data_IF_732727091404
#
_entry.id   IF_732727091404
#
_cell.length_a   1.000
_cell.length_b   1.000
_cell.length_c   1.000
_cell.angle_alpha   90.00
_cell.angle_beta   90.00
_cell.angle_gamma   90.00
#
_symmetry.space_group_name_H-M   'P 1'
#
loop_
_entity.id
_entity.type
_entity.pdbx_description
1 polymer ?
#
# COMPACT_ATOMS: atom_id res chain seq x y z
N UNK A 1 -33.15 -32.07 60.99
CA UNK A 1 -31.65 -30.90 60.53
C UNK A 1 -32.04 -30.45 59.16
N UNK A 2 -31.91 -28.89 58.87
CA UNK A 2 -32.18 -28.49 57.45
C UNK A 2 -30.94 -28.09 56.96
N UNK A 3 -31.04 -28.52 56.08
CA UNK A 3 -29.30 -28.40 55.05
C UNK A 3 -29.90 -26.95 54.29
N UNK A 4 -29.03 -25.94 54.64
CA UNK A 4 -28.78 -24.80 54.08
C UNK A 4 -27.48 -25.02 53.08
N UNK A 5 -28.64 -24.72 51.45
CA UNK A 5 -27.92 -24.50 50.08
C UNK A 5 -27.04 -23.41 50.01
N UNK A 6 -25.86 -23.29 50.28
CA UNK A 6 -25.31 -21.57 49.99
C UNK A 6 -25.04 -21.64 48.19
N UNK A 7 -25.94 -20.73 47.59
CA UNK A 7 -25.98 -19.99 45.71
C UNK A 7 -24.73 -19.54 46.24
N UNK A 8 -23.69 -19.89 45.48
CA UNK A 8 -21.96 -19.06 45.18
C UNK A 8 -22.67 -18.35 44.03
N UNK A 9 -23.38 -17.03 44.16
CA UNK A 9 -23.73 -15.86 43.24
C UNK A 9 -21.93 -15.70 42.66
N UNK A 10 -22.31 -16.03 41.65
CA UNK A 10 -20.82 -15.49 40.57
C UNK A 10 -21.17 -14.75 39.81
N UNK A 11 -20.42 -13.27 40.12
CA UNK A 11 -20.36 -11.62 39.51
C UNK A 11 -19.75 -12.16 38.25
N UNK A 12 -20.42 -12.19 37.25
CA UNK A 12 -19.81 -11.87 36.27
C UNK A 12 -19.31 -10.64 35.37
N UNK A 13 -18.35 -10.20 36.02
CA UNK A 13 -17.84 -9.13 35.85
C UNK A 13 -17.73 -8.82 34.22
N UNK A 14 -18.92 -8.29 32.96
CA UNK A 14 -18.44 -7.78 31.91
C UNK A 14 -17.39 -7.31 31.50
N UNK A 15 -16.27 -7.20 31.50
CA UNK A 15 -15.14 -6.74 30.67
C UNK A 15 -16.03 -6.58 29.55
N UNK A 16 -16.04 -5.41 29.03
CA UNK A 16 -16.38 -4.55 27.94
C UNK A 16 -15.53 -4.77 27.67
N UNK A 17 -14.90 -5.33 26.62
CA UNK A 17 -13.34 -5.20 25.25
C UNK A 17 -14.32 -4.03 25.01
N UNK A 18 -13.84 -2.77 25.21
CA UNK A 18 -13.89 -1.73 23.97
C UNK A 18 -13.10 -1.77 23.06
N UNK A 19 -14.13 -2.63 21.58
CA UNK A 19 -14.15 -2.70 20.23
C UNK A 19 -13.04 -1.01 19.41
N UNK A 20 -12.49 -1.21 18.92
CA UNK A 20 -11.86 -0.35 18.08
C UNK A 20 -12.84 0.13 16.91
N UNK A 21 -12.84 2.09 17.38
CA UNK A 21 -14.03 1.79 16.87
C UNK A 21 -14.16 3.22 15.24
N UNK A 22 -14.66 3.20 14.49
CA UNK A 22 -14.80 3.74 13.64
C UNK A 22 -14.98 5.01 13.44
N UNK A 23 -13.70 6.02 13.09
CA UNK A 23 -14.13 7.51 13.11
C UNK A 23 -14.07 7.77 11.34
N UNK A 24 -15.15 8.60 10.49
CA UNK A 24 -14.89 9.28 9.13
C UNK A 24 -14.73 10.98 9.21
N UNK A 25 -13.74 11.40 8.57
CA UNK A 25 -13.04 12.40 8.74
C UNK A 25 -14.23 13.51 7.84
N UNK A 26 -14.54 14.50 9.29
CA UNK A 26 -15.35 15.80 8.60
C UNK A 26 -14.25 16.59 7.72
N UNK A 27 -15.42 16.79 6.48
CA UNK A 27 -14.14 17.14 5.17
C UNK A 27 -14.39 19.15 5.70
N UNK A 28 -15.36 19.48 6.47
CA UNK A 28 -15.65 20.79 6.67
C UNK A 28 -14.11 21.31 7.60
N UNK A 29 -13.96 20.34 8.50
CA UNK A 29 -13.41 20.52 9.76
C UNK A 29 -12.20 20.05 9.50
N UNK A 30 -11.26 19.39 8.16
CA UNK A 30 -10.21 18.76 7.83
C UNK A 30 -9.25 19.66 7.30
N UNK A 31 -7.96 20.41 7.01
CA UNK A 31 -7.57 20.80 6.37
C UNK A 31 -5.98 19.98 5.98
N UNK A 32 -5.48 20.00 4.85
CA UNK A 32 -4.30 19.65 4.60
C UNK A 32 -3.69 20.46 3.98
N UNK A 33 -2.36 20.91 4.60
CA UNK A 33 -1.49 22.39 4.05
C UNK A 33 -0.01 21.94 3.55
N UNK A 34 0.11 22.68 2.75
CA UNK A 34 1.94 22.16 2.56
C UNK A 34 2.16 23.61 1.82
N UNK A 35 3.82 23.54 2.09
CA UNK A 35 4.56 24.68 1.95
C UNK A 35 6.00 24.12 1.56
N UNK A 36 6.51 25.11 0.24
CA UNK A 36 7.85 24.51 0.07
C UNK A 36 8.50 26.11 0.03
N UNK A 37 10.09 25.49 -0.15
CA UNK A 37 10.97 26.96 0.18
C UNK A 37 10.99 27.60 -1.58
N UNK A 38 10.90 28.36 -1.86
CA UNK A 38 11.66 29.15 -3.26
C UNK A 38 12.44 30.10 -2.73
N UNK A 39 13.89 29.86 -3.92
CA UNK A 39 14.78 30.31 -3.69
C UNK A 39 15.38 30.54 -2.92
N UNK A 40 14.64 31.02 -1.86
CA UNK A 40 15.42 31.03 -0.26
C UNK A 40 14.77 32.25 -0.13
N UNK A 41 13.77 32.83 -0.71
CA UNK A 41 13.26 34.25 -0.81
C UNK A 41 11.84 34.04 0.17
N UNK A 42 11.08 33.41 -0.01
CA UNK A 42 9.72 32.74 0.47
C UNK A 42 9.27 31.23 0.34
N UNK A 43 7.84 30.88 1.64
CA UNK A 43 7.79 29.68 1.22
C UNK A 43 6.56 29.58 0.88
N UNK A 44 6.06 29.51 -0.58
CA UNK A 44 4.45 29.09 -0.85
C UNK A 44 3.94 28.17 -0.62
N UNK A 45 2.66 28.33 -0.11
CA UNK A 45 1.83 27.21 0.36
C UNK A 45 0.42 27.34 -0.27
N UNK A 46 -0.15 26.00 0.32
CA UNK A 46 -1.58 26.15 -0.20
C UNK A 46 -2.15 24.73 0.61
N UNK A 47 -3.58 24.26 0.28
CA UNK A 47 -4.02 23.07 0.77
C UNK A 47 -4.72 22.13 -0.52
N UNK A 48 -4.91 21.50 0.13
CA UNK A 48 -6.07 20.67 -0.63
C UNK A 48 -7.43 20.56 0.32
N UNK A 49 -8.39 20.90 -1.42
CA UNK A 49 -9.59 20.96 -0.38
C UNK A 49 -10.73 19.19 -0.14
N UNK A 50 -10.25 18.16 -0.90
CA UNK A 50 -11.01 17.05 -1.33
C UNK A 50 -10.01 16.28 -1.07
N UNK A 51 -10.69 15.75 0.35
CA UNK A 51 -9.97 14.47 0.62
C UNK A 51 -11.08 13.52 1.75
N UNK A 52 -10.76 12.25 1.64
CA UNK A 52 -11.75 11.06 2.17
C UNK A 52 -11.00 9.56 2.54
N UNK A 53 -11.57 9.60 3.59
CA UNK A 53 -10.91 8.38 4.68
C UNK A 53 -11.49 8.64 6.00
N UNK A 54 -10.64 7.38 6.34
CA UNK A 54 -11.23 7.24 7.84
C UNK A 54 -9.83 6.33 9.12
N UNK A 55 -10.46 6.85 10.03
CA UNK A 55 -9.54 6.21 11.29
C UNK A 55 -10.11 5.50 11.56
N UNK A 56 -9.44 4.30 12.33
CA UNK A 56 -9.88 3.18 13.52
C UNK A 56 -8.97 3.28 14.86
N UNK A 57 -9.79 3.73 15.52
CA UNK A 57 -9.31 4.17 16.94
C UNK A 57 -9.17 3.10 17.97
N UNK A 58 -8.38 2.56 18.50
CA UNK A 58 -8.43 1.62 19.74
C UNK A 58 -8.26 2.76 21.13
N UNK A 59 -9.32 2.79 21.62
CA UNK A 59 -9.01 3.35 23.05
C UNK A 59 -8.25 3.08 24.47
N UNK A 60 -8.67 1.33 23.93
CA UNK A 60 -7.68 0.85 25.20
C UNK A 60 -6.52 0.40 24.53
N UNK A 61 -5.96 0.28 23.15
CA UNK A 61 -4.66 0.63 22.63
C UNK A 61 -4.31 0.82 21.60
N UNK A 62 -4.03 1.93 22.09
CA UNK A 62 -4.25 3.28 21.04
C UNK A 62 -2.84 2.94 19.84
N UNK A 63 -1.84 1.95 20.16
CA UNK A 63 -1.21 1.29 19.31
C UNK A 63 -1.72 0.45 18.03
N UNK A 64 -2.59 -0.16 18.36
CA UNK A 64 -3.33 -1.09 17.22
C UNK A 64 -4.15 -0.48 16.46
N UNK A 65 -4.53 1.30 16.52
CA UNK A 65 -4.98 2.30 15.47
C UNK A 65 -4.77 2.42 13.88
N UNK A 66 -5.58 3.27 13.14
CA UNK A 66 -4.88 3.25 11.70
C UNK A 66 -5.57 4.01 11.43
N UNK A 67 -5.15 4.71 9.88
CA UNK A 67 -5.80 5.86 9.49
C UNK A 67 -5.50 5.19 7.99
N UNK A 68 -6.19 5.65 6.97
CA UNK A 68 -6.45 6.09 5.69
C UNK A 68 -7.22 6.89 5.60
N UNK A 69 -6.37 7.72 4.24
CA UNK A 69 -6.79 8.64 3.41
C UNK A 69 -6.71 8.66 2.21
N UNK A 70 -7.23 9.61 1.18
CA UNK A 70 -6.80 9.68 0.02
C UNK A 70 -7.33 11.43 -0.29
N UNK A 71 -6.80 11.79 -1.46
CA UNK A 71 -6.96 13.40 -1.63
C UNK A 71 -6.82 13.43 -3.26
N UNK A 72 -7.67 14.13 -3.94
CA UNK A 72 -8.35 14.69 -5.11
C UNK A 72 -7.30 15.13 -5.68
N UNK A 73 -5.72 15.39 -5.89
CA UNK A 73 -4.92 16.04 -6.83
C UNK A 73 -5.30 17.63 -6.92
N UNK A 74 -6.04 17.31 -8.10
CA UNK A 74 -6.74 18.35 -8.28
C UNK A 74 -7.45 19.27 -7.66
N UNK A 75 -7.81 19.12 -6.36
CA UNK A 75 -8.30 20.34 -5.21
C UNK A 75 -7.10 20.98 -4.51
N UNK A 76 -6.41 21.22 -5.61
CA UNK A 76 -5.11 21.70 -4.83
C UNK A 76 -5.16 23.14 -4.83
N UNK A 77 -5.25 23.98 -3.90
CA UNK A 77 -5.39 26.08 -3.65
C UNK A 77 -4.34 26.21 -2.74
N UNK A 78 -3.74 27.48 -3.85
CA UNK A 78 -2.67 28.48 -2.74
C UNK A 78 -3.51 29.80 -2.67
N UNK A 79 -4.21 29.96 -3.63
CA UNK A 79 -5.55 31.15 -3.71
C UNK A 79 -5.09 32.08 -4.68
N UNK A 80 -4.06 31.54 -5.42
CA UNK A 80 -3.78 32.24 -6.78
C UNK A 80 -4.22 31.16 -7.94
N UNK A 81 -4.59 31.37 -9.01
CA UNK A 81 -5.43 30.75 -9.68
C UNK A 81 -4.27 29.67 -10.99
N UNK A 82 -3.44 31.00 -11.19
CA UNK A 82 -2.26 30.66 -12.51
C UNK A 82 -1.32 29.90 -11.93
N UNK A 83 -1.10 29.68 -10.31
CA UNK A 83 -0.36 29.02 -9.58
C UNK A 83 -1.03 27.53 -9.14
N UNK A 84 -2.28 27.54 -8.96
CA UNK A 84 -3.07 26.12 -8.92
C UNK A 84 -2.85 25.37 -10.11
N UNK A 85 -3.06 26.24 -11.29
CA UNK A 85 -3.31 25.60 -12.50
C UNK A 85 -1.67 24.77 -12.68
N UNK A 86 -0.74 25.91 -12.77
CA UNK A 86 0.88 25.46 -12.48
C UNK A 86 1.12 24.12 -12.11
N UNK A 87 0.29 24.07 -10.58
CA UNK A 87 0.13 22.77 -9.42
C UNK A 87 -0.32 21.64 -10.16
N UNK A 88 -0.97 21.79 -11.22
CA UNK A 88 -1.77 20.66 -11.38
C UNK A 88 -0.94 19.92 -12.45
N UNK A 89 -0.40 20.58 -13.50
CA UNK A 89 0.68 20.22 -15.28
C UNK A 89 1.51 19.15 -14.44
N UNK A 90 2.32 18.73 -15.24
CA UNK A 90 3.18 17.11 -15.24
C UNK A 90 4.55 17.61 -14.51
N UNK A 91 4.75 19.02 -14.82
CA UNK A 91 5.92 19.17 -14.18
C UNK A 91 5.64 19.45 -12.30
N UNK A 92 4.28 19.09 -11.65
CA UNK A 92 4.34 19.09 -10.64
C UNK A 92 3.41 18.09 -10.10
N UNK A 93 2.06 18.31 -10.04
CA UNK A 93 0.79 16.77 -9.18
C UNK A 93 0.20 16.04 -10.37
N UNK A 94 0.60 16.56 -11.92
CA UNK A 94 0.11 15.81 -12.94
C UNK A 94 -1.08 15.16 -12.77
N UNK A 95 -2.30 15.93 -12.88
CA UNK A 95 -3.67 15.52 -12.20
C UNK A 95 -4.51 14.99 -12.98
N UNK A 96 -4.17 14.92 -14.38
CA UNK A 96 -4.75 14.43 -15.41
C UNK A 96 -4.41 12.43 -15.39
N UNK A 97 -3.05 12.39 -14.91
CA UNK A 97 -2.14 11.02 -14.89
C UNK A 97 -2.45 10.40 -13.26
N UNK A 98 -2.41 11.12 -12.29
CA UNK A 98 -2.35 10.97 -11.40
C UNK A 98 -3.29 11.26 -10.25
N UNK A 99 -5.28 11.62 -10.44
CA UNK A 99 -5.85 12.45 -10.02
C UNK A 99 -5.98 12.30 -7.94
N UNK A 100 -5.33 11.42 -7.35
CA UNK A 100 -5.11 10.95 -6.36
C UNK A 100 -3.84 10.71 -5.51
N UNK A 101 -3.68 11.45 -4.17
CA UNK A 101 -3.01 11.25 -3.52
C UNK A 101 -3.14 10.10 -2.17
N UNK A 102 -2.56 9.09 -1.70
CA UNK A 102 -3.42 7.94 -0.94
C UNK A 102 -1.89 7.97 0.18
N UNK A 103 -2.57 8.14 1.63
CA UNK A 103 -1.89 7.39 3.06
C UNK A 103 -2.73 6.14 3.43
N UNK A 104 -1.66 5.09 3.76
CA UNK A 104 -2.26 3.87 4.31
C UNK A 104 -1.35 4.20 5.31
N UNK A 105 -1.33 3.93 6.93
CA UNK A 105 -0.77 3.33 8.18
C UNK A 105 -0.47 2.13 8.46
N UNK A 106 0.60 2.39 8.59
CA UNK A 106 1.35 0.92 9.17
C UNK A 106 1.54 0.42 10.13
N UNK A 107 2.33 1.46 11.45
CA UNK A 107 2.27 1.07 12.66
C UNK A 107 2.16 3.09 13.21
N UNK A 108 1.65 2.42 14.75
CA UNK A 108 1.46 3.55 15.68
C UNK A 108 2.08 3.59 16.76
N UNK A 109 2.72 4.91 17.14
CA UNK A 109 3.81 4.37 18.27
C UNK A 109 3.18 5.81 19.08
N UNK A 110 2.20 5.39 20.12
CA UNK A 110 2.36 6.09 21.15
C UNK A 110 2.69 6.52 22.25
N UNK A 111 3.51 8.06 22.74
CA UNK A 111 3.73 8.44 23.46
C UNK A 111 3.07 9.71 24.42
N UNK A 112 2.41 8.94 24.78
CA UNK A 112 1.12 10.10 26.14
C UNK A 112 -0.40 10.71 24.95
N UNK A 113 0.06 12.25 24.35
CA UNK A 113 -0.96 13.03 23.75
C UNK A 113 -0.09 12.93 22.55
N UNK A 114 1.21 12.22 21.98
CA UNK A 114 1.74 12.24 20.56
C UNK A 114 1.89 11.18 20.04
N UNK A 115 2.25 10.54 19.08
CA UNK A 115 2.13 9.62 18.21
C UNK A 115 2.92 9.64 17.11
N UNK A 116 3.94 8.84 16.69
CA UNK A 116 4.68 8.78 15.17
C UNK A 116 3.39 7.70 14.25
N UNK A 117 3.07 7.89 13.53
CA UNK A 117 2.60 7.15 12.54
C UNK A 117 3.01 7.40 11.18
N UNK A 118 3.24 6.32 10.91
CA UNK A 118 4.37 5.44 9.81
C UNK A 118 3.25 4.82 9.07
N UNK A 119 3.74 4.82 7.60
CA UNK A 119 2.54 4.75 7.00
C UNK A 119 2.99 4.73 5.23
N UNK A 120 2.30 4.25 4.31
CA UNK A 120 2.64 4.26 2.53
C UNK A 120 1.67 5.17 2.22
N UNK A 121 2.79 6.58 1.48
CA UNK A 121 2.10 7.23 0.56
C UNK A 121 2.64 7.30 -0.31
N UNK A 122 1.22 7.27 -1.39
CA UNK A 122 1.50 7.03 -3.03
C UNK A 122 1.31 8.80 -3.41
N UNK A 123 2.07 9.14 -4.26
CA UNK A 123 1.82 10.46 -5.15
C UNK A 123 1.80 10.31 -6.21
N UNK A 124 1.87 10.81 -7.24
CA UNK A 124 2.46 10.50 -8.93
C UNK A 124 2.70 8.95 -9.49
N UNK A 125 1.83 8.41 -8.52
CA UNK A 125 2.19 6.66 -8.60
C UNK A 125 3.04 5.97 -7.90
N UNK A 126 4.25 6.85 -7.19
CA UNK A 126 5.28 6.37 -6.66
C UNK A 126 4.78 6.18 -4.89
N UNK A 127 5.28 5.24 -4.49
CA UNK A 127 4.73 5.00 -2.80
C UNK A 127 6.05 4.96 -2.22
N UNK A 128 6.14 5.51 -1.27
CA UNK A 128 7.31 6.00 -0.09
C UNK A 128 6.64 5.57 1.45
N UNK A 129 7.54 5.44 2.09
CA UNK A 129 7.42 5.15 3.62
C UNK A 129 7.65 6.82 4.38
N UNK A 130 6.44 7.27 4.80
CA UNK A 130 6.73 8.75 5.47
C UNK A 130 6.29 8.58 6.58
N UNK A 131 6.77 9.24 7.84
CA UNK A 131 6.02 9.06 9.44
C UNK A 131 5.17 10.44 9.80
N UNK A 132 4.00 10.36 9.72
CA UNK A 132 3.79 11.62 10.76
C UNK A 132 4.10 11.97 11.82
N UNK A 133 4.23 13.19 12.24
CA UNK A 133 3.97 13.71 13.86
C UNK A 133 2.99 13.51 14.14
N UNK A 134 2.33 13.15 14.89
CA UNK A 134 0.71 13.25 15.06
C UNK A 134 0.40 14.03 16.88
N UNK A 135 -0.08 14.69 16.97
CA UNK A 135 -0.81 15.08 18.71
C UNK A 135 -2.52 15.06 18.31
N UNK A 136 -3.02 13.93 19.53
CA UNK A 136 -4.34 14.20 20.01
C UNK A 136 -4.60 15.25 21.00
N UNK A 137 -5.35 16.12 19.70
CA UNK A 137 -6.12 17.68 20.79
C UNK A 137 -6.75 17.59 21.53
N UNK A 138 -8.12 16.39 21.47
CA UNK A 138 -9.12 16.32 22.05
C UNK A 138 -10.04 14.52 21.37
N UNK A 139 -10.60 14.25 22.50
CA UNK A 139 -11.46 13.16 21.93
C UNK A 139 -12.45 13.18 23.24
N UNK A 140 -13.94 12.73 22.60
CA UNK A 140 -15.22 13.26 23.06
C UNK A 140 -16.45 13.74 23.17
N UNK A 141 -17.19 14.07 23.61
CA UNK A 141 -18.27 14.64 22.78
C UNK A 141 -18.14 16.04 22.71
N UNK A 142 -18.75 16.33 21.35
CA UNK A 142 -18.14 17.90 20.75
C UNK A 142 -19.84 18.40 20.98
N UNK A 143 -19.26 19.19 21.98
CA UNK A 143 -20.58 20.35 22.48
C UNK A 143 -21.55 21.15 21.60
N UNK A 144 -21.40 21.22 20.36
CA UNK A 144 -22.12 21.39 19.16
C UNK A 144 -22.65 20.69 18.41
N UNK A 145 -22.28 19.38 17.82
CA UNK A 145 -22.87 18.20 17.07
C UNK A 145 -23.54 17.39 17.91
N UNK A 146 -22.84 17.21 19.58
CA UNK A 146 -23.22 15.86 20.29
C UNK A 146 -22.91 14.34 20.09
N UNK A 147 -21.85 14.76 19.12
CA UNK A 147 -21.20 13.19 18.34
C UNK A 147 -20.18 13.06 18.84
N UNK A 148 -19.84 12.04 19.49
CA UNK A 148 -17.77 11.61 19.22
C UNK A 148 -17.56 12.29 18.33
N UNK A 149 -16.23 13.27 18.90
CA UNK A 149 -15.30 13.72 17.81
C UNK A 149 -13.59 13.48 18.38
N UNK A 150 -12.88 12.89 17.14
CA UNK A 150 -11.51 13.20 18.09
C UNK A 150 -11.35 14.27 17.22
N UNK A 151 -10.12 14.84 17.31
CA UNK A 151 -9.28 15.88 16.62
C UNK A 151 -7.75 15.82 17.18
N UNK A 152 -7.04 16.03 15.59
CA UNK A 152 -5.71 15.57 15.74
C UNK A 152 -4.91 16.71 14.99
N UNK A 153 -3.92 17.45 15.20
CA UNK A 153 -2.73 17.70 14.54
C UNK A 153 -1.58 16.94 13.85
N UNK A 154 -1.04 17.24 12.89
CA UNK A 154 -0.25 16.14 12.48
C UNK A 154 0.48 17.04 11.54
N UNK A 155 2.37 16.07 11.27
CA UNK A 155 3.64 17.11 10.84
C UNK A 155 4.05 15.86 9.61
N UNK A 156 4.36 16.40 8.98
CA UNK A 156 5.64 15.52 8.19
C UNK A 156 6.12 16.49 7.12
N UNK A 157 7.33 15.98 6.81
CA UNK A 157 7.92 16.67 5.16
C UNK A 157 8.37 15.21 4.65
N UNK A 158 8.68 15.27 3.37
CA UNK A 158 9.34 14.56 2.54
C UNK A 158 9.74 15.34 1.18
N UNK A 159 10.43 14.66 0.30
CA UNK A 159 11.13 14.79 -0.98
C UNK A 159 10.26 14.80 -2.44
N UNK A 160 10.41 15.56 -2.72
CA UNK A 160 9.37 15.69 -3.64
C UNK A 160 9.77 14.98 -4.75
N UNK A 161 11.42 14.66 -5.21
CA UNK A 161 12.25 14.39 -5.89
C UNK A 161 12.13 12.76 -5.97
N UNK A 162 12.06 12.22 -4.73
CA UNK A 162 11.45 10.82 -4.19
C UNK A 162 10.05 10.06 -4.95
N UNK A 163 9.02 10.98 -5.50
CA UNK A 163 8.29 11.04 -6.12
C UNK A 163 8.26 11.69 -7.71
N UNK A 164 9.40 11.56 -8.54
CA UNK A 164 9.77 12.14 -9.61
C UNK A 164 9.01 13.66 -10.06
N UNK A 165 9.15 14.57 -8.67
CA UNK A 165 8.83 15.43 -8.94
C UNK A 165 9.87 16.41 -9.00
N UNK A 166 10.44 16.69 -10.21
CA UNK A 166 11.46 17.32 -10.00
C UNK A 166 11.71 18.45 -10.55
N UNK A 167 11.23 19.33 -11.40
CA UNK A 167 10.98 20.43 -11.95
C UNK A 167 11.20 21.78 -10.85
N UNK A 168 12.39 22.34 -11.36
CA UNK A 168 12.78 23.71 -10.85
C UNK A 168 13.91 23.05 -9.14
N UNK A 169 14.18 22.09 -8.85
CA UNK A 169 15.24 21.70 -7.67
C UNK A 169 16.47 22.25 -8.33
N UNK A 170 17.42 22.33 -7.35
CA UNK A 170 17.44 23.24 -6.07
C UNK A 170 16.39 24.38 -5.45
N UNK A 171 16.30 25.26 -6.53
CA UNK A 171 15.81 26.71 -6.66
C UNK A 171 14.36 26.59 -5.78
N UNK A 172 13.33 25.51 -6.22
CA UNK A 172 12.41 25.66 -5.49
C UNK A 172 12.97 24.07 -4.73
N UNK A 173 12.63 23.87 -3.28
CA UNK A 173 13.31 22.93 -2.44
C UNK A 173 12.49 21.56 -2.71
N UNK A 174 13.67 20.93 -2.37
CA UNK A 174 12.65 19.47 -2.76
C UNK A 174 12.35 18.79 -1.65
N UNK A 175 12.67 19.58 0.03
CA UNK A 175 11.34 19.39 0.31
C UNK A 175 10.51 20.26 0.80
N UNK A 176 9.35 19.07 0.68
CA UNK A 176 7.89 19.63 0.56
C UNK A 176 7.66 19.46 2.58
N UNK A 177 7.17 20.40 3.47
CA UNK A 177 6.32 20.45 4.21
C UNK A 177 4.60 20.46 4.34
N UNK A 178 4.60 19.34 4.93
CA UNK A 178 3.10 19.45 5.53
C UNK A 178 2.56 19.40 6.80
N UNK A 179 1.42 20.13 6.92
CA UNK A 179 0.98 20.64 8.18
C UNK A 179 -0.71 20.11 8.34
N UNK A 180 -0.79 19.13 8.84
CA UNK A 180 -2.61 18.80 8.54
C UNK A 180 -3.40 18.83 10.25
N UNK A 181 -4.84 19.93 10.45
CA UNK A 181 -5.07 19.93 11.04
C UNK A 181 -6.84 18.48 11.08
N UNK A 182 -7.49 18.08 11.22
CA UNK A 182 -8.03 16.77 11.22
C UNK A 182 -9.09 16.86 12.21
N UNK A 183 -10.43 17.12 12.21
CA UNK A 183 -11.24 16.36 13.20
C UNK A 183 -12.24 15.11 12.29
N UNK A 184 -12.44 14.32 13.01
CA UNK A 184 -13.52 13.09 12.95
C UNK A 184 -13.98 12.89 13.59
N UNK A 185 -15.49 12.13 13.28
CA UNK A 185 -16.74 12.01 14.03
C UNK A 185 -16.79 10.46 13.76
N UNK A 186 -17.19 9.99 15.28
CA UNK A 186 -17.59 8.56 15.50
C UNK A 186 -18.96 8.27 14.40
N UNK A 187 -18.33 7.27 13.33
CA UNK A 187 -19.50 6.48 12.78
C UNK A 187 -20.37 5.75 13.22
N UNK A 188 -21.32 5.51 12.85
CA UNK A 188 -22.36 4.29 13.27
C UNK A 188 -22.21 2.98 13.05
N UNK A 189 -21.08 2.82 11.83
CA UNK A 189 -20.45 2.27 11.07
C UNK A 189 -20.25 1.14 12.41
N UNK A 190 -20.32 -0.40 12.13
CA UNK A 190 -19.74 -1.26 13.16
C UNK A 190 -18.80 -2.02 12.66
N UNK A 191 -18.75 -1.48 11.52
CA UNK A 191 -17.96 -2.43 10.44
C UNK A 191 -17.38 -1.52 9.03
N UNK A 192 -16.08 -0.89 8.69
CA UNK A 192 -15.81 -0.11 7.66
C UNK A 192 -16.94 -0.93 6.61
N UNK A 193 -17.49 -0.73 5.89
CA UNK A 193 -18.51 -1.52 4.51
C UNK A 193 -17.40 -0.95 3.96
N UNK A 194 -16.65 -1.90 3.62
CA UNK A 194 -15.82 -1.97 2.08
C UNK A 194 -16.83 -1.20 1.38
N UNK A 195 -16.13 -0.20 0.22
CA UNK A 195 -16.44 -0.24 -1.04
C UNK A 195 -16.64 -1.09 -1.35
N UNK A 196 -18.03 -1.79 -2.21
CA UNK A 196 -18.68 -2.55 -3.21
C UNK A 196 -17.04 -2.54 -4.21
N UNK A 197 -16.12 -3.07 -3.42
CA UNK A 197 -14.88 -3.83 -4.25
C UNK A 197 -15.32 -5.54 -4.38
N UNK A 198 -15.78 -5.83 -5.40
CA UNK A 198 -16.13 -7.00 -5.69
C UNK A 198 -14.56 -7.41 -5.97
N UNK A 199 -14.56 -7.99 -4.95
CA UNK A 199 -12.75 -8.58 -4.92
C UNK A 199 -12.35 -9.85 -5.70
N UNK A 200 -13.53 -9.96 -6.58
CA UNK A 200 -13.46 -10.95 -7.61
C UNK A 200 -12.76 -10.34 -9.37
N UNK A 201 -12.73 -9.06 -9.03
CA UNK A 201 -12.30 -8.41 -10.63
C UNK A 201 -11.68 -7.18 -10.94
N UNK A 202 -11.60 -6.30 -9.65
CA UNK A 202 -10.11 -5.13 -9.51
C UNK A 202 -9.40 -5.67 -9.85
N UNK A 203 -9.03 -5.39 -11.58
CA UNK A 203 -7.44 -5.71 -11.81
C UNK A 203 -6.75 -4.47 -11.29
N UNK A 204 -5.37 -5.04 -10.54
CA UNK A 204 -4.61 -4.24 -9.82
C UNK A 204 -3.65 -3.80 -11.04
N UNK A 205 -3.79 -3.88 -12.35
CA UNK A 205 -2.99 -4.35 -13.48
C UNK A 205 -3.00 -2.77 -13.75
N UNK A 206 -1.94 -1.75 -14.00
CA UNK A 206 -1.48 -0.13 -14.18
C UNK A 206 -1.51 -0.40 -15.56
N UNK A 207 -2.60 -0.25 -16.49
CA UNK A 207 -3.01 -0.13 -18.01
C UNK A 207 -2.32 1.34 -18.59
N UNK A 208 -2.35 2.09 -18.55
CA UNK A 208 -2.39 3.53 -18.34
C UNK A 208 -0.25 3.82 -17.99
N UNK A 209 0.30 2.79 -17.98
CA UNK A 209 2.00 2.35 -18.36
C UNK A 209 1.86 1.41 -19.66
N UNK A 210 1.11 1.52 -20.54
CA UNK A 210 1.58 0.68 -21.86
C UNK A 210 0.64 1.65 -22.72
N UNK A 211 0.47 1.47 -23.91
CA UNK A 211 0.50 1.79 -25.03
C UNK A 211 -0.50 0.91 -26.15
N UNK A 212 -0.69 0.98 -26.89
CA UNK A 212 -1.83 0.00 -27.59
C UNK A 212 -1.24 -1.03 -28.12
N UNK A 213 0.25 -1.03 -27.89
CA UNK A 213 1.15 -2.70 -28.09
C UNK A 213 1.63 -3.67 -27.12
N UNK A 214 0.90 -3.40 -26.24
CA UNK A 214 1.62 -3.85 -25.02
C UNK A 214 1.06 -5.85 -25.52
N UNK A 215 2.01 -6.46 -25.27
CA UNK A 215 1.68 -7.89 -24.77
C UNK A 215 0.86 -8.18 -23.48
N UNK A 216 -0.11 -9.32 -23.91
CA UNK A 216 -0.88 -10.01 -22.57
C UNK A 216 -0.06 -11.11 -21.83
N UNK A 217 0.45 -11.31 -20.76
CA UNK A 217 0.89 -12.90 -20.22
C UNK A 217 -0.17 -13.84 -20.72
N UNK A 218 0.30 -15.11 -21.21
CA UNK A 218 -0.10 -16.13 -21.55
C UNK A 218 -0.48 -17.76 -20.43
N UNK A 219 -0.87 -17.13 -19.25
CA UNK A 219 -1.01 -18.00 -18.14
C UNK A 219 -0.85 -19.72 -18.43
N UNK A 220 -1.52 -20.02 -19.41
CA UNK A 220 -1.22 -21.60 -20.04
C UNK A 220 0.22 -21.98 -19.92
N UNK A 221 1.19 -20.84 -20.57
CA UNK A 221 2.70 -21.34 -21.14
C UNK A 221 3.75 -20.48 -20.00
N UNK A 222 2.81 -20.11 -18.77
CA UNK A 222 3.64 -19.32 -17.99
C UNK A 222 3.75 -20.04 -16.46
N UNK A 223 4.89 -19.59 -15.90
CA UNK A 223 4.55 -20.00 -14.31
C UNK A 223 5.08 -18.87 -13.23
N UNK A 224 4.97 -19.01 -11.85
CA UNK A 224 5.14 -18.81 -10.91
C UNK A 224 4.97 -18.98 -9.69
N UNK A 225 6.69 -19.86 -9.11
CA UNK A 225 6.87 -20.75 -8.33
C UNK A 225 7.24 -19.68 -7.30
N UNK A 226 7.60 -20.44 -5.49
CA UNK A 226 8.02 -19.73 -4.83
C UNK A 226 8.79 -20.78 -3.88
N UNK A 227 9.49 -20.84 -3.10
CA UNK A 227 10.36 -21.57 -2.87
C UNK A 227 11.50 -21.01 -1.47
N UNK A 228 10.57 -21.96 -0.15
CA UNK A 228 11.46 -21.04 0.61
C UNK A 228 12.02 -22.82 1.86
N UNK A 229 12.18 -22.22 3.26
CA UNK A 229 12.83 -23.85 3.87
C UNK A 229 12.02 -23.75 5.16
N UNK A 230 11.14 -24.80 5.69
CA UNK A 230 10.83 -24.87 7.02
C UNK A 230 11.22 -25.98 7.65
N UNK A 231 11.97 -25.83 8.83
CA UNK A 231 12.88 -26.56 9.79
C UNK A 231 14.10 -27.39 8.81
N UNK A 232 14.65 -26.75 7.85
CA UNK A 232 15.85 -26.92 6.92
C UNK A 232 15.34 -27.78 5.18
N UNK A 233 13.61 -28.29 5.49
CA UNK A 233 13.11 -28.89 4.35
C UNK A 233 12.81 -27.71 3.31
N UNK A 234 12.64 -28.49 2.24
CA UNK A 234 11.86 -27.35 0.97
C UNK A 234 10.76 -26.90 1.33
N UNK A 235 10.12 -26.03 1.38
CA UNK A 235 9.06 -25.73 0.63
C UNK A 235 8.38 -24.84 -0.23
N UNK A 236 7.69 -25.73 -1.49
CA UNK A 236 7.61 -25.43 -2.62
C UNK A 236 6.04 -25.15 -2.91
N UNK A 237 5.61 -23.79 -3.54
CA UNK A 237 4.19 -23.69 -3.86
C UNK A 237 4.29 -22.43 -5.42
N UNK A 238 3.57 -22.56 -5.94
CA UNK A 238 2.62 -22.03 -7.60
C UNK A 238 1.80 -21.11 -6.99
N UNK A 239 1.82 -20.29 -8.38
CA UNK A 239 0.60 -19.52 -8.05
C UNK A 239 -0.51 -19.67 -9.45
N UNK A 240 -1.65 -20.05 -9.80
CA UNK A 240 -1.88 -20.72 -10.78
C UNK A 240 -2.60 -20.20 -11.50
N UNK A 241 -3.35 -18.39 -10.87
CA UNK A 241 -4.00 -17.88 -11.22
C UNK A 241 -3.35 -16.15 -11.40
N UNK A 242 -2.94 -15.80 -12.83
CA UNK A 242 -2.39 -14.47 -12.52
C UNK A 242 -2.57 -13.87 -14.46
N UNK A 243 -2.46 -12.87 -14.03
CA UNK A 243 -2.37 -12.11 -15.75
C UNK A 243 -1.75 -10.89 -15.55
N UNK A 244 -1.76 -10.11 -16.59
CA UNK A 244 -0.50 -9.16 -16.66
C UNK A 244 -0.57 -8.58 -17.99
N UNK A 245 0.17 -7.31 -18.57
CA UNK A 245 0.46 -6.62 -19.29
C UNK A 245 2.03 -6.11 -19.26
N UNK A 246 2.73 -6.22 -20.45
CA UNK A 246 4.40 -6.12 -20.21
C UNK A 246 4.36 -5.25 -21.85
N UNK A 247 5.06 -4.67 -21.94
CA UNK A 247 5.49 -3.71 -22.68
C UNK A 247 7.31 -3.86 -22.76
N UNK A 248 8.00 -4.07 -23.48
CA UNK A 248 9.34 -4.52 -23.79
C UNK A 248 10.16 -4.20 -24.85
N UNK A 249 11.50 -3.61 -24.75
CA UNK A 249 12.23 -3.17 -26.09
C UNK A 249 13.48 -3.24 -25.90
N UNK A 250 14.22 -4.30 -26.06
CA UNK A 250 15.58 -4.73 -25.84
C UNK A 250 16.42 -3.56 -26.43
N UNK A 251 16.19 -2.74 -27.01
CA UNK A 251 17.20 -1.71 -27.51
C UNK A 251 16.46 -0.19 -26.86
N UNK A 252 15.29 -0.03 -26.56
CA UNK A 252 15.27 0.92 -25.78
C UNK A 252 14.17 0.83 -24.41
N UNK A 253 15.31 0.18 -23.71
CA UNK A 253 14.27 -0.22 -22.45
C UNK A 253 14.01 0.54 -21.46
N UNK A 254 14.08 2.27 -22.20
CA UNK A 254 13.04 3.24 -21.13
C UNK A 254 12.10 3.01 -21.14
N UNK A 255 11.35 2.47 -22.50
CA UNK A 255 9.74 2.55 -23.03
C UNK A 255 9.17 1.25 -22.86
N UNK A 256 9.93 0.34 -21.48
CA UNK A 256 9.33 -0.49 -21.40
C UNK A 256 8.76 -0.49 -19.53
N UNK A 257 7.57 -1.27 -19.54
CA UNK A 257 6.50 -1.59 -18.16
C UNK A 257 6.26 -2.93 -18.29
N UNK A 258 5.98 -3.82 -16.87
CA UNK A 258 5.22 -4.31 -16.88
C UNK A 258 4.21 -4.25 -15.52
N UNK A 259 3.21 -4.94 -15.38
CA UNK A 259 2.49 -5.28 -14.73
C UNK A 259 1.58 -6.34 -14.29
N UNK A 260 1.70 -7.28 -13.41
CA UNK A 260 1.24 -8.59 -13.59
C UNK A 260 0.56 -8.30 -12.08
N UNK A 261 -0.86 -8.99 -12.02
CA UNK A 261 -1.62 -9.49 -11.25
C UNK A 261 -1.73 -11.11 -10.94
N UNK A 262 -1.20 -11.25 -9.71
CA UNK A 262 -1.31 -12.51 -9.06
C UNK A 262 -2.70 -12.79 -8.27
N UNK A 263 -3.83 -13.67 -8.26
CA UNK A 263 -4.59 -14.63 -7.36
C UNK A 263 -3.46 -15.19 -6.45
N UNK A 264 -3.56 -14.76 -5.44
CA UNK A 264 -2.53 -16.02 -4.13
C UNK A 264 -3.87 -16.77 -3.56
N UNK A 265 -4.82 -16.84 -3.86
CA UNK A 265 -5.86 -18.17 -3.52
C UNK A 265 -5.66 -18.72 -4.47
N UNK A 266 -5.00 -18.54 -5.53
CA UNK A 266 -4.33 -19.73 -6.45
C UNK A 266 -3.27 -20.63 -6.30
N UNK A 267 -2.88 -20.24 -4.84
CA UNK A 267 -1.79 -20.83 -4.18
C UNK A 267 -2.38 -22.79 -4.13
N UNK A 268 -1.23 -23.17 -4.62
CA UNK A 268 -0.71 -24.51 -5.06
C UNK A 268 0.07 -25.40 -4.84
N UNK A 269 0.45 -26.60 -4.77
CA UNK A 269 1.89 -27.12 -4.16
C UNK A 269 2.05 -28.35 -3.26
N UNK A 270 3.21 -29.03 -3.31
CA UNK A 270 3.40 -29.76 -1.87
C UNK A 270 2.81 -29.05 -0.34
N UNK A 271 1.81 -28.69 -0.15
CA UNK A 271 2.23 -27.19 0.67
C UNK A 271 0.96 -28.42 1.69
N UNK A 272 0.01 -29.46 1.68
CA UNK A 272 -0.06 -30.11 2.49
C UNK A 272 -1.17 -29.33 3.46
N UNK A 273 -1.54 -29.85 4.51
CA UNK A 273 -2.13 -29.16 5.63
C UNK A 273 -1.53 -27.43 5.62
N UNK A 274 -0.92 -26.85 4.89
CA UNK A 274 0.00 -25.42 5.65
C UNK A 274 -0.93 -24.39 4.56
N UNK A 275 -1.73 -25.17 3.64
CA UNK A 275 -2.75 -24.31 2.90
C UNK A 275 -3.96 -23.76 4.06
N UNK A 276 -4.28 -24.51 4.81
CA UNK A 276 -4.88 -24.11 5.70
C UNK A 276 -4.79 -22.80 6.48
N UNK A 277 -3.28 -22.54 6.99
CA UNK A 277 -2.32 -21.81 7.65
C UNK A 277 -1.94 -20.43 6.75
N UNK A 278 -2.20 -20.62 5.53
CA UNK A 278 -1.51 -19.48 4.67
C UNK A 278 -3.00 -18.99 4.48
N UNK A 279 -3.57 -19.24 4.69
CA UNK A 279 -5.36 -18.52 4.60
C UNK A 279 -5.51 -17.50 5.93
N UNK A 280 -4.79 -17.61 6.72
CA UNK A 280 -5.31 -17.27 7.98
C UNK A 280 -4.27 -15.36 8.47
N UNK A 281 -5.33 -14.87 8.97
CA UNK A 281 -4.77 -13.24 9.38
C UNK A 281 -3.12 -13.30 9.49
N UNK A 282 -2.47 -14.05 10.24
CA UNK A 282 -1.16 -13.68 10.26
C UNK A 282 -0.41 -14.11 8.81
N UNK A 283 -0.98 -14.82 8.25
CA UNK A 283 -0.20 -15.33 6.72
C UNK A 283 -0.96 -14.56 5.52
N UNK A 284 -1.51 -14.88 4.38
CA UNK A 284 -1.92 -14.12 3.28
C UNK A 284 -2.99 -13.49 3.74
N UNK A 285 -3.71 -14.07 4.07
CA UNK A 285 -5.13 -13.70 4.69
C UNK A 285 -6.06 -13.68 3.42
N UNK A 286 -6.13 -14.42 2.89
CA UNK A 286 -7.06 -14.68 1.67
C UNK A 286 -8.41 -14.12 1.48
N UNK A 287 -8.84 -13.51 2.36
CA UNK A 287 -10.80 -12.65 2.60
C UNK A 287 -10.13 -11.64 2.35
N UNK A 288 -8.86 -11.00 3.08
CA UNK A 288 -8.58 -9.52 2.92
C UNK A 288 -8.16 -8.90 1.51
N UNK A 289 -7.27 -10.28 1.70
CA UNK A 289 -6.40 -9.39 -0.17
C UNK A 289 -5.87 -10.64 -0.64
N UNK A 290 -7.01 -10.75 -1.66
CA UNK A 290 -7.55 -12.26 -2.72
C UNK A 290 -6.07 -11.72 -3.75
N UNK A 291 -5.40 -10.52 -3.82
CA UNK A 291 -4.35 -10.17 -5.32
C UNK A 291 -3.12 -9.36 -4.46
N UNK A 292 -2.13 -10.06 -5.06
CA UNK A 292 -0.79 -9.63 -5.52
C UNK A 292 -0.85 -9.01 -6.97
N UNK A 293 0.13 -7.97 -6.79
CA UNK A 293 0.81 -7.27 -7.79
C UNK A 293 1.86 -7.14 -7.93
N UNK A 294 2.52 -7.21 -9.58
CA UNK A 294 4.43 -6.70 -9.45
C UNK A 294 4.15 -5.86 -10.76
N UNK A 295 4.49 -4.07 -10.28
CA UNK A 295 4.51 -3.19 -11.17
C UNK A 295 5.87 -2.70 -11.54
N UNK A 296 6.49 -2.62 -12.92
CA UNK A 296 7.87 -1.74 -12.96
C UNK A 296 7.78 -0.77 -14.24
N UNK A 297 8.27 -0.18 -13.97
CA UNK A 297 8.58 1.13 -15.74
C UNK A 297 10.32 1.16 -15.81
N UNK A 298 11.03 0.64 -14.89
CA UNK A 298 12.46 1.03 -14.36
C UNK A 298 13.20 -0.32 -14.96
N UNK A 299 13.63 -0.14 -16.23
CA UNK A 299 14.77 -1.28 -16.36
C UNK A 299 16.09 -1.22 -16.61
N UNK A 300 17.16 -2.01 -16.18
CA UNK A 300 18.59 -1.98 -16.27
C UNK A 300 18.81 -3.33 -17.09
N UNK A 301 19.73 -3.21 -18.01
CA UNK A 301 20.61 -3.90 -18.17
C UNK A 301 21.62 -4.54 -17.71
N UNK A 302 21.92 -6.00 -17.47
CA UNK A 302 22.79 -6.51 -16.52
C UNK A 302 23.65 -7.47 -16.74
N UNK A 303 23.58 -7.97 -18.50
CA UNK A 303 24.53 -8.44 -19.32
C UNK A 303 23.64 -8.65 -20.52
N UNK A 304 24.52 -9.87 -21.31
CA UNK A 304 23.51 -10.26 -22.55
C UNK A 304 22.55 -11.55 -22.59
N UNK A 305 21.47 -10.18 -22.79
CA UNK A 305 19.94 -10.96 -22.65
C UNK A 305 19.68 -10.90 -21.39
N UNK A 306 20.43 -10.20 -20.00
CA UNK A 306 20.37 -10.29 -18.63
C UNK A 306 19.71 -8.71 -18.11
N UNK A 307 18.25 -8.63 -17.33
CA UNK A 307 17.92 -7.45 -17.36
C UNK A 307 17.18 -7.44 -16.05
N UNK A 308 16.92 -6.35 -15.16
CA UNK A 308 16.56 -6.27 -14.24
C UNK A 308 15.36 -4.93 -14.09
N UNK A 309 13.99 -5.52 -13.92
CA UNK A 309 13.03 -4.80 -13.35
C UNK A 309 12.77 -4.18 -12.13
N UNK A 310 13.03 -2.81 -12.10
CA UNK A 310 13.11 -2.48 -10.79
C UNK A 310 11.26 -2.15 -10.64
N UNK A 311 11.04 -2.46 -9.81
CA UNK A 311 9.65 -2.35 -9.43
C UNK A 311 9.09 -2.21 -8.02
N UNK A 312 7.73 -2.04 -7.70
CA UNK A 312 7.12 -2.67 -6.63
C UNK A 312 6.13 -4.00 -6.61
N UNK A 313 6.49 -4.49 -5.62
CA UNK A 313 5.18 -5.61 -5.44
C UNK A 313 4.55 -5.32 -4.21
N UNK A 314 3.25 -5.80 -4.36
CA UNK A 314 2.26 -5.47 -3.46
C UNK A 314 1.76 -6.47 -3.28
N UNK A 315 1.69 -7.04 -1.77
CA UNK A 315 1.33 -8.47 -1.39
C UNK A 315 1.19 -8.08 0.07
N UNK A 316 0.15 -8.73 0.48
CA UNK A 316 -0.96 -8.75 1.53
C UNK A 316 -1.19 -6.96 2.31
N UNK A 317 -1.53 -6.55 0.98
CA UNK A 317 -1.74 -5.08 0.98
C UNK A 317 -0.24 -3.99 1.66
N UNK A 318 0.93 -4.77 1.48
CA UNK A 318 1.52 -4.00 1.58
C UNK A 318 2.56 -3.73 0.82
N UNK A 319 3.16 -2.48 0.23
CA UNK A 319 4.21 -2.62 -0.82
C UNK A 319 5.39 -2.40 -0.46
N UNK A 320 6.42 -3.45 -1.20
CA UNK A 320 8.05 -3.25 -1.08
C UNK A 320 8.63 -3.36 -2.31
N UNK A 321 9.02 -1.87 -2.51
CA UNK A 321 10.82 -2.18 -3.59
C UNK A 321 10.90 -3.57 -3.91
N UNK A 322 10.95 -3.85 -5.15
CA UNK A 322 11.74 -5.31 -5.40
C UNK A 322 12.06 -5.06 -6.87
N UNK A 323 13.70 -5.90 -6.91
CA UNK A 323 14.38 -5.49 -7.92
C UNK A 323 13.73 -7.53 -8.55
N UNK A 324 13.56 -7.50 -9.93
CA UNK A 324 13.03 -8.83 -10.59
C UNK A 324 14.30 -8.92 -11.50
N UNK A 325 15.02 -9.70 -11.43
CA UNK A 325 16.09 -10.15 -12.25
C UNK A 325 15.37 -11.48 -13.14
N UNK A 326 15.77 -11.55 -14.54
CA UNK A 326 15.09 -11.90 -15.76
C UNK A 326 16.27 -11.81 -16.93
N UNK A 327 16.44 -13.17 -17.57
CA UNK A 327 16.58 -13.82 -18.81
C UNK A 327 15.70 -13.71 -19.96
N UNK A 328 15.80 -12.72 -20.90
CA UNK A 328 15.25 -12.56 -22.32
C UNK A 328 15.36 -14.21 -22.68
N UNK A 329 14.57 -14.65 -23.07
CA UNK A 329 14.29 -15.91 -23.78
C UNK A 329 14.26 -14.88 -25.59
N UNK A 330 13.30 -15.93 -26.07
CA UNK A 330 12.71 -15.91 -27.65
C UNK A 330 12.06 -14.07 -27.69
N UNK A 331 12.21 -13.50 -28.17
CA UNK A 331 11.39 -12.20 -28.69
C UNK A 331 11.42 -11.66 -30.09
N UNK A 332 10.58 -11.21 -30.75
CA UNK A 332 10.03 -10.68 -31.45
C UNK A 332 8.92 -9.50 -31.61
N UNK A 333 8.43 -8.72 -32.19
CA UNK A 333 7.29 -7.46 -32.06
C UNK A 333 5.71 -8.07 -31.95
N UNK A 334 5.86 -9.24 -31.72
CA UNK A 334 4.46 -10.28 -31.66
C UNK A 334 4.47 -10.67 -29.85
N UNK A 335 5.73 -10.83 -29.18
CA UNK A 335 5.71 -10.96 -28.15
C UNK A 335 7.34 -11.90 -27.73
N UNK A 336 7.21 -12.32 -26.43
CA UNK A 336 8.24 -13.12 -25.73
C UNK A 336 8.13 -13.70 -24.74
N UNK A 337 9.63 -14.36 -24.31
CA UNK A 337 9.60 -15.20 -23.06
C UNK A 337 10.78 -15.02 -22.31
N UNK A 338 10.58 -15.01 -20.72
CA UNK A 338 11.52 -14.64 -19.82
C UNK A 338 11.65 -15.88 -19.08
N UNK A 339 12.77 -16.05 -18.50
CA UNK A 339 13.11 -16.79 -17.39
C UNK A 339 13.43 -16.03 -16.05
N UNK A 340 12.72 -16.01 -14.87
CA UNK A 340 13.68 -14.80 -13.98
C UNK A 340 13.56 -15.35 -12.84
N UNK A 341 14.11 -14.62 -11.70
CA UNK A 341 13.54 -14.74 -10.27
C UNK A 341 13.70 -12.93 -9.34
N UNK A 342 13.12 -13.39 -8.34
CA UNK A 342 13.66 -11.99 -6.91
C UNK A 342 13.85 -13.13 -6.15
N UNK A 343 13.99 -12.44 -4.86
CA UNK A 343 13.86 -13.38 -3.18
C UNK A 343 13.53 -12.02 -2.62
N UNK A 344 12.88 -11.87 -1.69
CA UNK A 344 11.90 -11.20 -1.04
C UNK A 344 11.63 -12.11 0.56
N UNK A 345 11.55 -11.02 1.41
CA UNK A 345 11.43 -11.20 2.80
C UNK A 345 9.91 -11.25 2.89
N UNK A 346 9.75 -12.48 3.79
CA UNK A 346 7.63 -12.49 4.02
C UNK A 346 7.62 -11.66 4.83
N UNK A 347 8.15 -11.16 6.12
CA UNK A 347 7.87 -10.30 6.83
C UNK A 347 7.84 -8.85 6.73
N UNK A 348 8.44 -8.81 5.41
CA UNK A 348 8.53 -7.09 4.93
C UNK A 348 6.98 -7.23 4.51
N UNK A 349 6.35 -7.60 4.53
CA UNK A 349 5.08 -7.87 4.10
C UNK A 349 3.92 -8.12 5.03
N UNK A 350 4.39 -8.65 6.17
CA UNK A 350 3.49 -8.66 7.26
C UNK A 350 3.26 -10.64 7.43
N UNK A 351 3.47 -11.29 6.73
CA UNK A 351 3.46 -12.47 6.32
C UNK A 351 3.77 -13.39 7.26
N UNK A 352 3.15 -14.14 8.59
CA UNK A 352 4.25 -14.49 9.66
C UNK A 352 4.95 -14.04 10.32
N UNK A 353 5.76 -14.11 11.01
CA UNK A 353 6.32 -13.58 11.70
C UNK A 353 8.41 -13.98 11.40
N UNK A 354 8.71 -13.13 11.75
CA UNK A 354 10.31 -11.95 11.21
C UNK A 354 11.10 -13.56 11.98
N UNK A 355 11.04 -14.08 13.02
CA UNK A 355 11.77 -15.07 13.37
C UNK A 355 11.04 -16.44 13.02
N UNK A 356 11.77 -17.00 12.67
CA UNK A 356 11.19 -18.40 12.32
C UNK A 356 10.65 -19.43 12.77
N UNK A 357 11.88 -19.47 14.17
CA UNK A 357 10.60 -20.15 15.45
C UNK A 357 9.27 -19.73 15.28
N UNK A 358 9.00 -18.33 15.49
CA UNK A 358 7.50 -18.36 15.95
C UNK A 358 6.80 -18.02 14.60
N UNK A 359 7.21 -18.32 13.21
CA UNK A 359 6.83 -18.59 12.33
C UNK A 359 6.74 -20.39 12.07
N UNK A 360 6.72 -21.12 12.44
CA UNK A 360 6.53 -22.53 12.45
C UNK A 360 7.54 -22.80 11.65
N UNK A 361 9.11 -22.72 12.23
CA UNK A 361 9.99 -22.77 11.42
C UNK A 361 10.13 -22.56 10.16
N UNK A 362 9.76 -21.87 9.30
CA UNK A 362 9.70 -21.35 8.18
C UNK A 362 10.21 -19.92 7.98
N UNK A 363 11.26 -20.17 7.05
CA UNK A 363 12.52 -18.89 7.07
C UNK A 363 11.72 -17.81 6.46
N UNK A 364 11.87 -16.63 6.83
CA UNK A 364 12.07 -15.16 6.18
C UNK A 364 12.05 -14.90 5.34
N UNK A 365 13.65 -15.77 4.39
CA UNK A 365 13.94 -15.13 2.94
C UNK A 365 12.70 -16.12 2.08
N UNK A 366 12.34 -15.49 1.12
CA UNK A 366 11.49 -16.44 -0.34
C UNK A 366 12.15 -16.03 -1.50
N UNK A 367 12.51 -16.87 -2.17
CA UNK A 367 12.85 -16.95 -3.89
C UNK A 367 11.34 -17.62 -4.51
N UNK A 368 11.13 -16.28 -4.89
CA UNK A 368 10.19 -16.40 -6.29
C UNK A 368 10.78 -16.74 -7.60
N UNK A 369 9.99 -17.69 -8.54
CA UNK A 369 11.03 -17.99 -9.83
C UNK A 369 9.85 -18.17 -10.89
N UNK A 370 10.15 -17.66 -11.36
CA UNK A 370 9.33 -17.88 -13.26
C UNK A 370 9.21 -17.67 -14.16
N UNK A 371 8.42 -18.13 -15.00
CA UNK A 371 8.95 -17.87 -16.99
C UNK A 371 7.98 -17.54 -16.73
N UNK A 372 7.85 -16.31 -18.23
CA UNK A 372 6.74 -15.84 -18.61
C UNK A 372 7.22 -15.95 -20.12
N UNK A 373 5.98 -15.99 -20.73
CA UNK A 373 5.30 -16.04 -22.18
C UNK A 373 3.79 -14.94 -22.18
N UNK A 374 4.44 -14.02 -23.34
CA UNK A 374 3.26 -12.95 -23.56
C UNK A 374 3.23 -13.05 -25.08
N UNK A 375 2.26 -12.55 -25.32
CA UNK A 375 1.73 -12.29 -27.06
C UNK A 375 0.91 -10.50 -27.09
N UNK A 376 1.05 -9.68 -28.33
CA UNK A 376 0.21 -9.47 -28.75
C UNK A 376 -1.44 -9.69 -28.72
N UNK A 377 -2.60 -8.75 -28.05
CA UNK A 377 -3.69 -9.80 -28.09
C UNK A 377 -4.14 -9.09 -30.05
N UNK A 378 -4.49 -10.03 -30.36
CA UNK A 378 -5.18 -9.73 -31.82
C UNK A 378 -6.61 -8.65 -31.55
#
# INVERSE_FOLDING_TARGET
MKKYLLLFAAFFFSNSVYAASIYEFDPNHTNITWSANHFGFSNPSGKFTESSGFMIIDEANPQNSSVQITIKTASVQSGFTAFDERLKTKDFLNVEKFPEAKFVSRNVIVQGRTAKVTGDFTLLGVTQTITLNVRLNRIGINSYTQKKTVGFSAKTSFKRSDFFMTFGTPGISDNVKIDIEAEAILSDKQSIEKPAVNSEDVSLIKKNLFDKNAWQIIPKNSAINFATTRDNSPVLGSFKKFNGLISFDSKDISNSAVSIDIDVSSISGSLGDAISILKTSDWFDFAQFPKANFTANSFVKNGNNQFIAKGNLILKGRTVPTDVFFNLGNYTDAGGSVNGYTKIKRSDFGIGNQDARKAGGVQDEVTIKFTINAAKVE
#
